data_IF_797777505917
#
_entry.id   IF_797777505917
#
_cell.length_a   1.000
_cell.length_b   1.000
_cell.length_c   1.000
_cell.angle_alpha   90.00
_cell.angle_beta   90.00
_cell.angle_gamma   90.00
#
_symmetry.space_group_name_H-M   'P 1'
#
loop_
_entity.id
_entity.type
_entity.pdbx_description
1 polymer ?
#
# COMPACT_ATOMS: atom_id res chain seq x y z
N UNK A 1 8.43 -13.43 -11.33
CA UNK A 1 7.67 -13.65 -11.28
C UNK A 1 6.61 -12.28 -10.26
N UNK A 2 5.79 -11.65 -11.05
CA UNK A 2 5.07 -10.43 -10.42
C UNK A 2 3.94 -10.34 -9.48
N UNK A 3 4.45 -9.72 -8.68
CA UNK A 3 2.88 -9.46 -7.41
C UNK A 3 2.16 -8.99 -8.70
N UNK A 4 0.86 -8.80 -7.99
CA UNK A 4 -0.44 -8.37 -8.52
C UNK A 4 -1.41 -7.43 -7.25
N UNK A 5 -1.45 -6.87 -7.74
CA UNK A 5 -2.48 -5.23 -7.20
C UNK A 5 -3.81 -5.46 -7.41
N UNK A 6 -4.79 -5.72 -6.26
CA UNK A 6 -6.22 -6.19 -5.86
C UNK A 6 -6.60 -5.29 -5.43
N UNK A 7 -7.65 -4.77 -6.23
CA UNK A 7 -8.55 -3.49 -5.93
C UNK A 7 -9.92 -3.99 -5.00
N UNK A 8 -10.33 -4.05 -4.01
CA UNK A 8 -10.93 -4.47 -3.05
C UNK A 8 -12.44 -3.19 -2.78
N UNK A 9 -13.33 -2.92 -2.48
CA UNK A 9 -14.33 -2.25 -2.28
C UNK A 9 -14.66 -2.93 -0.59
N UNK A 10 -14.16 -1.49 0.35
CA UNK A 10 -14.40 -2.06 1.53
C UNK A 10 -16.21 -1.47 2.16
N UNK A 11 -16.27 -2.19 3.19
CA UNK A 11 -17.71 -2.19 3.44
C UNK A 11 -18.54 -0.79 4.01
N UNK A 12 -17.32 0.34 4.33
CA UNK A 12 -17.88 1.85 4.33
C UNK A 12 -17.79 2.26 2.86
N UNK A 13 -17.72 1.98 1.92
CA UNK A 13 -18.18 1.89 0.33
C UNK A 13 -16.76 2.96 0.25
N UNK A 14 -15.73 2.69 0.55
CA UNK A 14 -14.30 3.00 -0.03
C UNK A 14 -13.99 2.33 -0.36
N UNK A 15 -12.47 2.52 -1.36
CA UNK A 15 -11.61 1.47 -2.52
C UNK A 15 -10.73 1.58 -1.73
N UNK A 16 -9.95 0.28 -1.77
CA UNK A 16 -8.79 0.07 -1.07
C UNK A 16 -8.07 -1.37 -2.52
N UNK A 17 -6.65 -0.72 -2.29
CA UNK A 17 -6.06 -1.43 -2.96
C UNK A 17 -4.82 -2.26 -1.61
N UNK A 18 -4.39 -3.57 -2.82
CA UNK A 18 -3.80 -4.71 -1.89
C UNK A 18 -2.82 -5.29 -2.57
N UNK A 19 -1.23 -4.86 -2.64
CA UNK A 19 -0.32 -5.57 -3.53
C UNK A 19 -0.24 -6.79 -2.70
N UNK A 20 -0.70 -8.30 -3.65
CA UNK A 20 -0.12 -10.07 -3.41
C UNK A 20 1.16 -10.11 -3.80
N UNK A 21 2.36 -10.87 -2.94
CA UNK A 21 2.89 -11.38 -4.13
C UNK A 21 2.75 -12.66 -4.27
N UNK A 22 3.63 -13.47 -5.65
CA UNK A 22 3.38 -14.68 -5.98
C UNK A 22 2.91 -15.52 -5.45
N UNK A 23 3.10 -15.62 -3.83
CA UNK A 23 2.80 -16.31 -2.84
C UNK A 23 1.76 -16.33 -2.39
N UNK A 24 0.59 -15.07 -2.91
CA UNK A 24 -0.36 -14.85 -2.37
C UNK A 24 -0.30 -13.88 -0.81
N UNK A 25 0.62 -14.18 -0.59
CA UNK A 25 0.55 -13.13 0.86
C UNK A 25 0.49 -11.52 0.39
N UNK A 26 -0.19 -10.70 1.34
CA UNK A 26 -0.45 -9.36 0.97
C UNK A 26 0.82 -8.95 1.62
N UNK A 27 1.92 -8.42 0.68
CA UNK A 27 2.87 -7.36 1.20
C UNK A 27 2.15 -6.24 1.61
N UNK A 28 1.57 -4.88 0.86
CA UNK A 28 1.07 -3.94 1.24
C UNK A 28 -0.48 -3.44 1.37
N UNK A 29 -1.06 -2.89 1.80
CA UNK A 29 -2.14 -2.50 1.54
C UNK A 29 -2.75 -0.84 1.53
N UNK A 30 -3.35 -0.41 0.67
CA UNK A 30 -3.54 1.13 0.76
C UNK A 30 -4.54 1.24 2.00
N UNK A 31 -4.46 2.40 2.10
CA UNK A 31 -5.35 2.98 2.93
C UNK A 31 -6.80 3.33 2.03
N UNK A 32 -8.05 3.40 2.77
CA UNK A 32 -9.35 3.88 1.95
C UNK A 32 -9.57 5.08 1.53
N UNK A 33 -9.63 4.82 -0.05
CA UNK A 33 -10.31 6.02 -0.85
C UNK A 33 -11.38 6.23 -0.92
N UNK A 34 -11.76 7.91 -1.17
CA UNK A 34 -13.03 7.83 -1.24
C UNK A 34 -13.84 7.69 -2.48
N UNK A 35 -12.90 7.93 -3.75
CA UNK A 35 -12.81 7.06 -4.90
C UNK A 35 -11.90 6.50 -5.50
N UNK A 36 -12.72 5.42 -6.95
CA UNK A 36 -12.12 4.82 -7.50
C UNK A 36 -10.54 5.73 -8.08
N UNK A 37 -10.73 6.68 -9.07
CA UNK A 37 -9.28 7.55 -9.46
C UNK A 37 -8.52 7.65 -8.49
N UNK A 38 -9.01 7.97 -7.30
CA UNK A 38 -7.65 8.15 -6.33
C UNK A 38 -6.68 7.08 -5.85
N UNK A 39 -7.57 5.91 -6.03
CA UNK A 39 -7.07 4.15 -5.60
C UNK A 39 -6.26 4.09 -6.93
N UNK A 40 -6.20 4.13 -8.35
CA UNK A 40 -5.87 4.26 -9.29
C UNK A 40 -4.56 4.59 -9.30
N UNK A 41 -4.88 6.51 -8.51
CA UNK A 41 -3.47 7.09 -8.80
C UNK A 41 -2.64 7.04 -7.63
N UNK A 42 -3.17 6.10 -6.54
CA UNK A 42 -2.44 5.33 -5.39
C UNK A 42 -1.63 4.31 -6.28
N UNK A 43 -1.81 3.50 -6.74
CA UNK A 43 -1.75 2.65 -7.66
C UNK A 43 -0.10 2.79 -8.39
N UNK A 44 -0.60 3.29 -9.07
CA UNK A 44 0.88 4.39 -9.67
C UNK A 44 1.40 4.76 -9.29
N UNK A 45 0.99 5.76 -8.32
CA UNK A 45 2.30 6.59 -7.20
C UNK A 45 3.05 5.25 -6.45
N UNK A 46 2.19 3.76 -5.94
CA UNK A 46 2.83 2.61 -5.46
C UNK A 46 4.02 2.52 -6.27
N UNK A 47 3.73 2.07 -7.28
CA UNK A 47 4.26 1.43 -8.51
C UNK A 47 5.94 2.18 -8.59
N UNK A 48 5.67 3.60 -9.12
CA UNK A 48 6.16 4.69 -9.72
C UNK A 48 7.23 4.82 -7.70
N UNK A 49 6.84 4.66 -6.48
CA UNK A 49 8.07 4.72 -5.33
C UNK A 49 8.21 3.64 -5.08
N UNK A 50 7.78 2.54 -5.12
CA UNK A 50 8.55 0.83 -5.11
C UNK A 50 9.75 0.94 -5.60
N UNK A 51 9.78 1.10 -6.92
CA UNK A 51 11.39 1.04 -6.96
C UNK A 51 12.50 2.08 -6.27
N UNK A 52 12.11 3.10 -5.24
CA UNK A 52 12.75 3.53 -4.85
C UNK A 52 13.16 3.39 -3.28
N UNK A 53 13.92 2.15 -2.80
CA UNK A 53 13.31 1.80 -1.54
C UNK A 53 14.02 2.66 -0.39
N UNK A 54 14.48 3.98 -0.38
CA UNK A 54 14.43 5.07 0.06
C UNK A 54 13.15 5.66 0.40
N UNK A 55 11.90 5.23 -0.37
CA UNK A 55 10.44 5.61 0.25
C UNK A 55 9.87 4.92 1.55
N UNK A 56 10.59 4.07 1.43
CA UNK A 56 10.14 3.17 2.44
C UNK A 56 10.66 3.22 3.76
N UNK A 57 9.94 3.47 4.48
CA UNK A 57 9.87 3.89 5.94
C UNK A 57 9.41 2.83 7.13
N UNK A 58 10.64 2.27 7.59
CA UNK A 58 10.62 0.92 8.37
C UNK A 58 10.01 1.64 9.68
N UNK A 59 9.17 1.08 10.62
CA UNK A 59 8.22 1.33 11.67
C UNK A 59 8.11 0.27 12.59
N UNK A 60 8.11 0.27 13.71
CA UNK A 60 7.40 -0.91 14.77
C UNK A 60 6.32 -0.31 15.45
N UNK A 61 5.44 -1.58 15.06
CA UNK A 61 4.23 -1.63 15.83
C UNK A 61 4.45 -1.18 17.35
N UNK A 62 3.11 -0.92 18.04
CA UNK A 62 2.94 -0.80 19.64
C UNK A 62 3.43 -1.75 20.20
N UNK A 63 2.91 -3.05 19.42
CA UNK A 63 2.79 -4.31 20.18
C UNK A 63 4.27 -5.19 19.49
N UNK A 64 5.33 -4.45 19.30
CA UNK A 64 7.02 -4.55 18.66
C UNK A 64 6.96 -5.74 17.41
N UNK A 65 5.91 -5.65 16.66
CA UNK A 65 6.08 -6.30 15.92
C UNK A 65 6.81 -5.12 14.43
N UNK A 66 7.55 -5.36 13.52
CA UNK A 66 7.85 -4.51 12.17
C UNK A 66 7.02 -4.55 11.49
N UNK A 67 6.73 -3.27 10.75
CA UNK A 67 6.11 -2.84 9.69
C UNK A 67 6.88 -1.60 8.91
N UNK A 68 6.69 -1.53 7.52
CA UNK A 68 6.91 -0.34 6.68
C UNK A 68 5.82 0.41 6.34
N UNK A 69 5.94 1.48 5.76
CA UNK A 69 5.13 2.49 5.58
C UNK A 69 5.68 2.91 3.83
N UNK A 70 5.01 3.22 2.87
CA UNK A 70 5.49 3.68 1.53
C UNK A 70 5.48 4.99 1.71
N UNK A 71 6.17 6.39 1.53
CA UNK A 71 5.79 7.32 1.19
C UNK A 71 5.26 7.85 -0.18
N UNK A 72 4.76 8.74 -0.66
CA UNK A 72 4.81 9.53 -1.94
C UNK A 72 5.77 10.28 -1.87
N UNK A 73 6.08 11.44 -3.22
CA UNK A 73 7.16 12.41 -2.94
C UNK A 73 6.15 13.56 -2.06
N UNK A 74 4.59 13.78 -1.88
CA UNK A 74 4.10 15.08 -0.98
C UNK A 74 4.43 14.38 0.55
N UNK A 75 4.91 13.44 1.16
CA UNK A 75 5.14 12.80 2.11
C UNK A 75 3.99 12.07 2.47
N UNK A 76 2.60 12.08 1.59
CA UNK A 76 1.46 11.17 1.74
C UNK A 76 2.15 9.50 2.38
N UNK A 77 1.13 9.17 3.28
CA UNK A 77 1.56 7.62 3.16
C UNK A 77 0.41 6.92 2.22
N UNK A 78 0.99 5.96 0.83
CA UNK A 78 0.55 5.70 0.26
C UNK A 78 0.35 3.61 0.02
N UNK A 79 0.76 3.04 1.19
CA UNK A 79 0.89 2.12 1.25
C UNK A 79 1.41 1.60 2.68
N UNK A 80 0.85 0.85 3.36
CA UNK A 80 1.45 0.38 4.53
C UNK A 80 1.20 -0.95 4.57
N UNK A 81 2.23 -2.22 4.88
CA UNK A 81 2.90 -3.72 5.06
C UNK A 81 1.76 -3.87 6.53
N UNK A 82 1.41 -5.05 6.55
CA UNK A 82 0.88 -5.92 7.43
C UNK A 82 1.71 -5.42 8.94
N UNK A 83 0.67 -5.16 9.55
CA UNK A 83 1.41 -5.08 11.42
C UNK A 83 0.85 -6.61 12.19
#
# INVERSE_FOLDING_TARGET
>A
MSGKFVVSRRSNGEFQFCLCASNGQTILASEGYTSRDGCLNGIESVRKNSADATRFEKRTAKDGRPYFVLKAGNHQIIGQSQM
#
